data_IF_695332395597
#
_entry.id   IF_695332395597
#
_cell.length_a   1.000
_cell.length_b   1.000
_cell.length_c   1.000
_cell.angle_alpha   90.00
_cell.angle_beta   90.00
_cell.angle_gamma   90.00
#
_symmetry.space_group_name_H-M   'P 1'
#
loop_
_entity.id
_entity.type
_entity.pdbx_description
1 polymer ?
#
# COMPACT_ATOMS: atom_id res chain seq x y z
N UNK A 1 51.30 -73.46 11.33
CA UNK A 1 50.29 -72.79 12.25
C UNK A 1 49.00 -73.01 11.81
N UNK A 2 47.71 -74.53 12.00
CA UNK A 2 46.54 -74.32 11.93
C UNK A 2 45.82 -73.68 10.88
N UNK A 3 45.07 -74.35 9.59
CA UNK A 3 43.48 -75.40 9.71
C UNK A 3 42.86 -74.21 9.44
N UNK A 4 42.30 -74.40 8.10
CA UNK A 4 41.38 -75.71 7.71
C UNK A 4 40.03 -74.41 7.78
N UNK A 5 39.35 -75.51 6.83
CA UNK A 5 37.72 -75.30 6.34
C UNK A 5 37.06 -74.30 5.92
N UNK A 6 36.43 -74.76 4.25
CA UNK A 6 35.29 -74.12 3.62
C UNK A 6 34.18 -73.86 4.84
N UNK A 7 33.08 -72.94 3.91
CA UNK A 7 31.75 -73.13 3.84
C UNK A 7 30.98 -72.45 2.80
N UNK A 8 30.27 -73.16 2.09
CA UNK A 8 29.38 -72.65 1.04
C UNK A 8 28.06 -72.72 1.37
N UNK A 9 27.15 -71.55 1.55
CA UNK A 9 25.38 -71.52 1.76
C UNK A 9 25.33 -69.82 2.43
N UNK A 10 24.03 -69.48 1.73
CA UNK A 10 22.96 -69.82 1.44
C UNK A 10 22.25 -68.74 1.08
N UNK A 11 20.63 -67.90 0.29
CA UNK A 11 20.53 -67.25 0.19
C UNK A 11 19.22 -67.69 1.48
N UNK A 12 18.81 -66.08 2.22
CA UNK A 12 16.72 -66.13 1.79
C UNK A 12 16.50 -65.03 3.10
N UNK A 13 16.46 -63.73 2.73
CA UNK A 13 15.42 -62.84 3.17
C UNK A 13 15.20 -62.64 4.55
N UNK A 14 15.45 -61.16 4.63
CA UNK A 14 14.88 -60.16 5.58
C UNK A 14 14.63 -58.99 4.46
N UNK A 15 13.05 -59.19 4.28
CA UNK A 15 12.25 -57.73 3.76
C UNK A 15 11.68 -57.12 4.98
N UNK A 16 12.22 -56.39 5.54
CA UNK A 16 11.40 -55.11 6.31
C UNK A 16 11.73 -53.95 5.35
N UNK A 17 10.63 -54.24 4.95
CA UNK A 17 9.47 -52.63 4.22
C UNK A 17 9.88 -51.70 5.44
N UNK A 18 10.87 -50.55 4.78
CA UNK A 18 11.01 -49.14 5.37
C UNK A 18 10.65 -48.16 3.98
N UNK A 19 9.76 -48.16 3.64
CA UNK A 19 9.17 -46.87 3.08
C UNK A 19 9.54 -45.52 3.77
N UNK A 20 10.97 -45.20 3.75
CA UNK A 20 11.24 -43.78 4.30
C UNK A 20 11.27 -43.32 3.20
N UNK A 21 9.84 -42.37 2.50
CA UNK A 21 9.79 -41.54 1.84
C UNK A 21 10.53 -40.44 2.01
N UNK A 22 11.81 -40.32 1.44
CA UNK A 22 12.59 -38.91 1.20
C UNK A 22 11.99 -37.82 0.64
N UNK A 23 10.70 -37.16 1.07
CA UNK A 23 9.71 -36.11 0.84
C UNK A 23 10.45 -35.13 1.75
N UNK A 24 12.00 -35.37 2.19
CA UNK A 24 11.92 -33.78 2.92
C UNK A 24 12.32 -32.70 1.63
N UNK A 25 12.26 -31.79 2.23
CA UNK A 25 12.26 -30.65 1.11
C UNK A 25 11.28 -30.37 -0.32
N UNK A 26 10.14 -29.72 0.09
CA UNK A 26 10.01 -28.49 -1.28
C UNK A 26 9.64 -27.62 -0.55
N UNK A 27 9.02 -27.24 0.66
CA UNK A 27 8.29 -26.01 1.66
C UNK A 27 9.58 -25.85 2.62
N UNK A 28 10.38 -25.17 2.36
CA UNK A 28 11.11 -24.40 3.23
C UNK A 28 9.92 -23.15 3.50
N UNK A 29 8.63 -23.58 4.38
CA UNK A 29 7.76 -22.52 4.88
C UNK A 29 9.07 -21.60 5.97
N UNK A 30 9.54 -20.53 5.90
CA UNK A 30 10.12 -19.44 6.01
C UNK A 30 9.53 -19.28 7.47
N UNK A 31 10.78 -19.88 8.61
CA UNK A 31 10.22 -19.56 10.20
C UNK A 31 9.76 -18.41 10.48
N UNK A 32 8.23 -18.45 11.28
CA UNK A 32 7.67 -17.32 11.85
C UNK A 32 8.68 -16.46 12.24
N UNK A 33 9.93 -16.64 12.85
CA UNK A 33 10.51 -16.11 13.64
C UNK A 33 11.02 -14.71 12.59
N UNK A 34 11.45 -15.03 11.12
CA UNK A 34 12.11 -14.81 9.94
C UNK A 34 11.09 -14.31 9.56
N UNK A 35 9.73 -14.04 9.10
CA UNK A 35 8.42 -13.23 8.86
C UNK A 35 8.38 -12.14 9.82
N UNK A 36 8.34 -12.53 11.39
CA UNK A 36 8.29 -11.75 11.81
C UNK A 36 9.43 -10.33 11.99
N UNK A 37 10.53 -10.34 11.64
CA UNK A 37 11.40 -9.95 11.83
C UNK A 37 11.22 -8.74 10.15
N UNK A 38 11.12 -9.07 9.08
CA UNK A 38 10.82 -8.86 7.88
C UNK A 38 9.56 -7.54 8.03
N UNK A 39 8.47 -8.23 8.96
CA UNK A 39 7.36 -7.31 9.00
C UNK A 39 7.69 -6.41 10.08
N UNK A 40 8.73 -6.25 11.10
CA UNK A 40 9.24 -5.24 11.64
C UNK A 40 10.29 -3.97 10.65
N UNK A 41 11.15 -4.82 10.18
CA UNK A 41 11.66 -3.81 9.17
C UNK A 41 10.53 -2.89 8.50
N UNK A 42 9.69 -3.84 7.58
CA UNK A 42 8.65 -3.17 6.80
C UNK A 42 8.13 -1.74 7.78
N UNK A 43 7.41 -1.96 8.74
CA UNK A 43 6.97 -1.09 9.39
C UNK A 43 8.03 -0.18 9.91
N UNK A 44 9.28 -0.50 10.00
CA UNK A 44 10.04 0.84 10.58
C UNK A 44 10.22 2.02 9.39
N UNK A 45 10.35 1.21 8.17
CA UNK A 45 9.96 1.62 6.75
C UNK A 45 9.10 2.75 6.77
N UNK A 46 7.66 2.35 7.17
CA UNK A 46 6.71 3.00 6.70
C UNK A 46 6.46 3.97 7.81
N UNK A 47 7.21 3.83 9.08
CA UNK A 47 7.36 4.93 10.07
C UNK A 47 8.55 6.04 9.86
N UNK A 48 9.20 5.78 8.89
CA UNK A 48 10.35 6.30 7.92
C UNK A 48 9.82 7.92 7.58
N UNK A 49 8.81 7.32 6.62
CA UNK A 49 8.07 7.82 5.41
C UNK A 49 7.45 9.23 6.20
N UNK A 50 7.40 9.17 7.72
CA UNK A 50 7.29 10.41 8.34
C UNK A 50 8.11 11.55 8.49
N UNK A 51 8.94 11.46 7.92
CA UNK A 51 10.25 12.40 8.14
C UNK A 51 9.94 13.34 6.73
N UNK A 52 9.64 12.73 6.44
CA UNK A 52 9.38 13.79 4.68
C UNK A 52 8.11 14.79 5.00
N UNK A 53 7.82 15.02 6.46
CA UNK A 53 7.25 16.12 6.68
C UNK A 53 7.68 17.78 6.17
N UNK A 54 8.75 17.45 6.41
CA UNK A 54 9.52 19.27 6.08
C UNK A 54 10.11 19.00 4.94
N UNK A 55 9.95 19.83 3.73
CA UNK A 55 11.05 19.50 2.33
C UNK A 55 12.18 20.75 3.01
N UNK A 56 12.47 21.48 3.75
CA UNK A 56 13.51 21.90 4.48
C UNK A 56 14.35 21.02 5.32
N UNK A 57 14.24 20.50 5.57
CA UNK A 57 14.84 19.36 6.29
C UNK A 57 15.16 17.87 5.40
N UNK A 58 16.34 18.38 4.95
CA UNK A 58 17.20 17.43 3.36
C UNK A 58 17.66 16.37 4.06
N UNK A 59 17.81 16.03 5.32
CA UNK A 59 18.28 14.89 6.09
C UNK A 59 17.51 13.85 6.12
N UNK A 60 16.40 14.59 6.58
CA UNK A 60 15.04 13.99 6.56
C UNK A 60 14.05 13.55 5.50
N UNK A 61 14.09 14.10 4.45
CA UNK A 61 13.64 13.90 3.70
C UNK A 61 14.48 12.56 2.60
N UNK A 62 16.02 12.76 2.68
CA UNK A 62 16.61 11.54 1.81
C UNK A 62 16.47 10.22 2.94
N UNK A 63 15.69 10.56 4.17
CA UNK A 63 15.76 8.66 4.41
C UNK A 63 14.33 8.83 4.04
N UNK A 64 13.51 9.57 4.03
CA UNK A 64 11.91 9.11 3.24
C UNK A 64 11.87 8.75 1.93
N UNK A 65 12.87 9.27 1.37
CA UNK A 65 12.92 8.88 -0.02
C UNK A 65 13.61 6.89 0.02
N UNK A 66 14.83 7.23 0.59
CA UNK A 66 15.01 5.59 0.83
C UNK A 66 14.23 4.87 1.59
N UNK A 67 13.28 5.42 2.53
CA UNK A 67 12.42 4.64 2.93
C UNK A 67 11.39 4.23 1.42
N UNK A 68 10.65 5.05 1.07
CA UNK A 68 10.34 4.86 -0.36
C UNK A 68 10.61 4.32 -1.22
N UNK A 69 11.85 4.34 -1.77
CA UNK A 69 12.14 3.13 -2.58
C UNK A 69 12.60 1.68 -1.99
N UNK A 70 12.92 1.66 -0.56
CA UNK A 70 12.91 -0.19 -0.11
C UNK A 70 11.74 -0.17 -0.35
N UNK A 71 10.47 0.36 0.01
CA UNK A 71 9.31 -0.47 -0.08
C UNK A 71 8.60 -0.92 -1.41
N UNK A 72 8.71 0.42 -2.33
CA UNK A 72 8.64 -0.09 -4.33
C UNK A 72 9.74 -1.22 -4.75
N UNK A 73 10.54 -1.13 -3.90
CA UNK A 73 11.35 -2.70 -4.42
C UNK A 73 11.23 -4.02 -3.95
N UNK A 74 10.44 -3.74 -2.83
CA UNK A 74 9.72 -4.92 -1.95
C UNK A 74 8.35 -5.81 -2.99
N UNK A 75 7.80 -4.42 -3.56
CA UNK A 75 6.40 -5.17 -4.72
C UNK A 75 5.51 -5.31 -3.89
N UNK A 76 4.17 -5.13 -5.07
CA UNK A 76 2.97 -5.52 -4.24
C UNK A 76 2.37 -6.31 -2.87
N UNK A 77 3.60 -7.19 -2.33
CA UNK A 77 3.77 -7.94 -1.41
C UNK A 77 3.42 -7.34 -0.06
N UNK A 78 3.86 -6.01 0.02
CA UNK A 78 3.35 -5.11 1.49
C UNK A 78 2.48 -4.20 1.48
N UNK A 79 1.93 -4.40 -0.22
CA UNK A 79 0.34 -3.48 0.13
C UNK A 79 -0.27 -3.68 0.94
N UNK A 80 -0.68 -5.28 2.01
CA UNK A 80 -1.48 -5.13 3.08
C UNK A 80 -0.67 -4.04 4.19
N UNK A 81 -0.07 -4.10 4.44
CA UNK A 81 0.89 -3.37 5.25
C UNK A 81 0.94 -1.77 5.27
N UNK A 82 1.15 -1.21 4.00
CA UNK A 82 0.35 -0.20 3.56
C UNK A 82 -0.84 -0.11 3.71
N UNK A 83 -1.69 -0.63 3.70
CA UNK A 83 -3.05 -0.15 3.80
C UNK A 83 -3.96 -0.05 5.17
N UNK A 84 -2.82 -1.03 5.98
CA UNK A 84 -3.05 -1.00 7.34
C UNK A 84 -2.41 0.11 7.73
N UNK A 85 -1.57 0.83 7.09
CA UNK A 85 -0.96 2.10 7.68
C UNK A 85 -1.67 2.72 6.91
N UNK A 86 -2.00 3.30 6.34
CA UNK A 86 -2.72 4.29 5.35
C UNK A 86 -4.33 4.26 6.55
N UNK A 87 -4.61 3.57 6.86
CA UNK A 87 -5.73 3.76 7.84
C UNK A 87 -5.93 3.79 9.39
N UNK A 88 -4.60 3.44 9.75
CA UNK A 88 -4.63 2.92 11.40
C UNK A 88 -3.52 4.22 12.05
N UNK A 89 -2.62 4.93 10.86
CA UNK A 89 -1.08 5.38 11.84
C UNK A 89 -1.78 6.92 11.86
N UNK A 90 -0.75 7.61 12.88
CA UNK A 90 -1.88 8.40 13.78
C UNK A 90 -0.91 9.62 12.40
N UNK A 91 0.74 9.35 12.11
CA UNK A 91 0.92 10.49 11.78
C UNK A 91 0.26 10.56 10.17
N UNK A 92 -0.02 11.74 10.05
CA UNK A 92 -0.32 12.40 8.38
C UNK A 92 0.44 12.28 7.55
N UNK A 93 1.72 12.49 7.84
CA UNK A 93 2.55 12.43 6.88
C UNK A 93 3.30 10.96 6.39
N UNK A 94 3.37 10.13 7.14
CA UNK A 94 3.29 8.61 7.14
C UNK A 94 2.63 8.06 6.22
N UNK A 95 0.68 8.73 6.31
CA UNK A 95 0.05 8.70 5.41
C UNK A 95 -0.32 9.08 4.42
N UNK A 96 0.70 10.09 3.79
CA UNK A 96 0.92 10.68 2.71
C UNK A 96 1.75 9.98 2.09
N UNK A 97 3.36 9.61 2.66
CA UNK A 97 4.20 8.68 1.86
C UNK A 97 3.68 7.29 1.48
N UNK A 98 2.95 6.48 2.35
CA UNK A 98 2.33 5.53 2.08
C UNK A 98 1.29 5.69 0.72
N UNK A 99 0.21 7.02 0.37
CA UNK A 99 -0.16 7.05 -1.07
C UNK A 99 0.56 7.06 -1.69
N UNK A 100 1.85 8.02 -1.78
CA UNK A 100 3.11 8.00 -2.36
C UNK A 100 3.42 6.37 -2.75
N UNK A 101 4.00 5.34 -1.89
CA UNK A 101 4.20 4.20 -2.27
C UNK A 101 3.03 3.39 -2.81
N UNK A 102 2.06 3.67 -2.65
CA UNK A 102 0.73 2.92 -2.83
C UNK A 102 0.91 3.31 -4.70
N UNK A 103 1.11 4.52 -5.08
CA UNK A 103 1.10 5.31 -6.25
C UNK A 103 2.32 4.17 -7.43
N UNK A 104 2.65 4.12 -6.85
CA UNK A 104 3.99 2.92 -7.51
C UNK A 104 3.67 1.56 -7.41
N UNK A 105 2.74 1.05 -6.80
CA UNK A 105 2.31 -0.19 -6.71
C UNK A 105 1.05 -0.82 -6.24
N UNK A 106 0.25 0.18 -6.08
CA UNK A 106 -1.30 0.10 -5.68
C UNK A 106 -1.76 -0.78 -6.70
N UNK A 107 -2.68 -1.79 -6.25
CA UNK A 107 -3.49 -3.09 -7.30
C UNK A 107 -4.77 -2.00 -6.74
N UNK A 108 -5.58 -2.86 -7.47
CA UNK A 108 -7.57 -2.65 -7.32
C UNK A 108 -7.98 -2.90 -5.44
N UNK A 109 -6.98 -3.22 -4.85
CA UNK A 109 -6.60 -4.19 -3.46
C UNK A 109 -6.93 -2.73 -2.57
N UNK A 110 -5.72 -1.65 -2.91
CA UNK A 110 -5.82 -0.56 -2.27
C UNK A 110 -6.74 0.50 -2.77
N UNK A 111 -7.86 0.88 -3.79
CA UNK A 111 -9.23 1.11 -3.96
C UNK A 111 -9.59 1.69 -3.03
N UNK A 112 -10.85 0.68 -2.21
CA UNK A 112 -11.26 0.68 -1.02
C UNK A 112 -10.80 1.89 0.12
N UNK A 113 -9.39 1.50 0.35
CA UNK A 113 -8.44 2.36 1.38
C UNK A 113 -8.28 3.88 0.72
N UNK A 114 -8.12 4.28 -0.37
CA UNK A 114 -7.84 5.24 -0.65
C UNK A 114 -9.12 6.20 -0.39
N UNK A 115 -10.12 5.20 -1.27
CA UNK A 115 -11.67 6.31 -0.80
C UNK A 115 -12.00 6.66 0.40
N UNK A 116 -11.72 5.41 1.56
CA UNK A 116 -11.45 5.98 3.00
C UNK A 116 -10.86 6.90 3.18
N UNK A 117 -9.41 7.15 2.67
CA UNK A 117 -8.94 8.37 2.72
C UNK A 117 -8.58 9.72 1.92
N UNK A 118 -9.76 9.58 1.44
CA UNK A 118 -10.49 11.10 0.58
C UNK A 118 -11.38 11.72 1.74
N UNK A 119 -11.62 10.89 2.61
CA UNK A 119 -12.36 11.72 3.93
C UNK A 119 -11.25 11.73 5.14
N UNK A 120 -9.78 11.46 5.07
CA UNK A 120 -9.12 11.91 6.27
C UNK A 120 -9.23 13.47 6.78
N UNK A 121 -8.74 13.19 8.05
CA UNK A 121 -8.54 14.75 8.64
C UNK A 121 -7.67 15.93 8.36
N UNK A 122 -6.80 15.35 7.37
CA UNK A 122 -5.31 16.01 7.27
C UNK A 122 -5.59 16.11 5.74
N UNK A 123 -6.00 17.23 5.39
CA UNK A 123 -6.18 17.85 3.84
C UNK A 123 -5.49 17.14 2.62
N UNK A 124 -4.22 17.47 2.84
CA UNK A 124 -3.50 16.81 2.30
C UNK A 124 -3.05 15.23 1.87
N UNK A 125 -3.97 14.27 2.82
CA UNK A 125 -3.62 12.86 2.57
C UNK A 125 -4.86 12.49 2.08
N UNK A 126 -5.77 13.61 2.23
CA UNK A 126 -7.38 13.53 1.31
C UNK A 126 -7.29 13.79 -0.28
N UNK A 127 -6.00 14.85 -0.43
CA UNK A 127 -6.04 15.34 -1.52
C UNK A 127 -5.28 14.09 -2.45
N UNK A 128 -4.03 13.82 -2.12
CA UNK A 128 -3.41 13.15 -2.47
C UNK A 128 -3.98 11.84 -3.00
N UNK A 129 -4.93 11.09 -1.64
CA UNK A 129 -5.82 9.83 -2.13
C UNK A 129 -6.62 10.12 -3.14
N UNK A 130 -7.66 11.29 -3.26
CA UNK A 130 -8.26 12.00 -4.26
C UNK A 130 -7.62 11.61 -6.06
N UNK A 131 -6.35 12.42 -6.19
CA UNK A 131 -5.81 12.20 -7.26
C UNK A 131 -4.86 11.36 -7.55
N UNK A 132 -4.94 10.11 -6.47
CA UNK A 132 -4.55 8.89 -6.98
C UNK A 132 -5.77 7.89 -7.55
N UNK A 133 -6.99 8.19 -7.08
CA UNK A 133 -8.04 7.88 -7.64
C UNK A 133 -8.19 7.90 -9.02
N UNK A 134 -8.14 9.41 -9.21
CA UNK A 134 -8.01 9.65 -10.16
C UNK A 134 -7.71 8.84 -11.30
N UNK A 135 -6.35 9.03 -10.88
CA UNK A 135 -5.62 8.06 -12.07
C UNK A 135 -5.91 7.12 -11.89
N UNK A 136 -5.77 6.35 -10.85
CA UNK A 136 -6.00 4.75 -10.96
C UNK A 136 -7.40 4.10 -11.90
N UNK A 137 -8.75 4.88 -11.41
CA UNK A 137 -9.43 4.71 -11.86
C UNK A 137 -9.81 5.03 -13.27
N UNK A 138 -9.43 6.39 -14.22
CA UNK A 138 -9.27 7.35 -15.32
C UNK A 138 -10.88 8.02 -14.69
N UNK A 139 -11.36 8.12 -13.59
CA UNK A 139 -12.57 8.83 -13.16
C UNK A 139 -12.28 10.25 -11.89
N UNK A 140 -13.17 10.66 -12.32
CA UNK A 140 -13.37 12.10 -11.09
C UNK A 140 -14.80 12.31 -10.56
N UNK A 141 -14.32 12.31 -9.63
CA UNK A 141 -16.05 12.61 -8.70
C UNK A 141 -15.57 14.51 -8.34
N UNK A 142 -14.79 14.99 -8.58
CA UNK A 142 -14.67 17.21 -8.12
C UNK A 142 -15.56 16.96 -9.43
N UNK A 143 -16.23 17.87 -10.06
CA UNK A 143 -16.52 18.15 -11.14
C UNK A 143 -15.66 19.73 -11.34
N UNK A 144 -15.31 20.32 -12.48
CA UNK A 144 -14.79 21.42 -13.13
C UNK A 144 -15.72 22.57 -13.01
N UNK A 145 -15.29 23.11 -12.79
CA UNK A 145 -15.90 24.94 -12.78
C UNK A 145 -16.67 25.30 -13.99
N UNK A 146 -16.64 24.53 -15.33
CA UNK A 146 -17.63 24.35 -16.56
C UNK A 146 -18.91 23.87 -15.76
N UNK A 147 -18.40 22.71 -15.50
CA UNK A 147 -19.52 21.58 -15.13
C UNK A 147 -20.46 21.76 -14.14
N UNK A 148 -20.06 22.69 -13.27
CA UNK A 148 -20.94 23.37 -11.71
C UNK A 148 -20.98 22.18 -10.92
N UNK A 149 -22.23 22.02 -10.01
CA UNK A 149 -22.13 21.31 -9.26
C UNK A 149 -22.59 20.32 -9.73
N UNK A 150 -21.78 18.63 -9.64
CA UNK A 150 -22.07 16.97 -10.58
C UNK A 150 -23.45 17.04 -10.13
N UNK A 151 -23.33 15.51 -10.48
CA UNK A 151 -24.28 14.92 -10.23
C UNK A 151 -24.25 13.75 -9.00
N UNK A 152 -23.63 13.95 -8.30
CA UNK A 152 -22.97 13.76 -6.95
C UNK A 152 -22.98 14.62 -5.64
N UNK A 153 -23.78 15.84 -6.43
CA UNK A 153 -23.87 17.42 -5.51
C UNK A 153 -22.67 17.71 -4.49
N UNK A 154 -21.67 17.22 -5.67
CA UNK A 154 -20.19 18.09 -5.00
C UNK A 154 -20.11 19.19 -5.68
N UNK A 155 -19.26 20.25 -5.45
CA UNK A 155 -19.25 21.46 -5.87
C UNK A 155 -17.74 21.57 -6.71
N UNK A 156 -17.68 22.25 -7.47
CA UNK A 156 -16.54 22.16 -7.71
C UNK A 156 -15.63 22.79 -7.13
N UNK A 157 -14.27 22.36 -7.37
CA UNK A 157 -12.69 22.72 -6.03
C UNK A 157 -12.66 23.96 -7.33
N UNK A 158 -12.82 25.51 -6.56
CA UNK A 158 -12.08 26.61 -7.27
C UNK A 158 -10.78 26.84 -6.10
N UNK A 159 -9.20 26.57 -7.17
CA UNK A 159 -8.41 27.16 -6.75
C UNK A 159 -8.28 28.70 -5.91
N UNK A 160 -6.99 28.88 -5.34
CA UNK A 160 -6.82 30.42 -4.96
C UNK A 160 -6.68 31.18 -6.11
N UNK A 161 -7.17 32.67 -6.18
CA UNK A 161 -7.68 33.55 -6.48
C UNK A 161 -6.33 33.84 -7.36
N UNK A 162 -6.20 33.86 -8.72
CA UNK A 162 -5.24 34.23 -9.25
C UNK A 162 -3.98 35.29 -9.25
N UNK A 163 -3.97 36.05 -8.02
CA UNK A 163 -3.40 36.73 -7.66
C UNK A 163 -3.15 36.50 -6.28
N UNK A 164 -3.22 35.65 -5.55
CA UNK A 164 -2.97 34.85 -4.45
C UNK A 164 -0.81 33.91 -4.78
N UNK A 165 -0.36 34.49 -4.56
CA UNK A 165 0.82 34.06 -4.94
C UNK A 165 1.50 33.06 -4.48
N UNK A 166 0.77 32.72 -2.70
CA UNK A 166 1.67 32.21 -2.22
C UNK A 166 1.94 30.52 -2.14
N UNK A 167 3.08 30.12 -1.64
CA UNK A 167 2.97 28.86 -2.22
C UNK A 167 2.29 27.94 -1.77
N UNK A 168 1.60 28.11 -0.60
CA UNK A 168 0.47 27.34 0.16
C UNK A 168 -1.06 27.49 -0.32
N UNK A 169 -1.42 28.60 -1.15
CA UNK A 169 -2.68 29.22 -1.53
C UNK A 169 -3.06 27.69 -1.95
N UNK A 170 -2.91 27.20 -2.76
CA UNK A 170 -3.75 26.13 -3.38
C UNK A 170 -4.31 24.91 -1.94
N UNK A 171 -3.29 25.21 -1.15
CA UNK A 171 -3.49 24.01 -0.13
C UNK A 171 -4.52 24.54 1.23
N UNK A 172 -4.25 25.44 1.31
CA UNK A 172 -5.64 26.54 2.35
C UNK A 172 -6.82 26.11 0.87
N UNK A 173 -6.72 26.59 -0.09
CA UNK A 173 -8.15 26.62 -0.79
C UNK A 173 -8.33 25.01 -0.46
N UNK A 174 -7.57 23.81 -0.66
CA UNK A 174 -7.83 23.16 -0.87
C UNK A 174 -9.01 22.58 0.31
N UNK A 175 -7.53 22.91 1.52
CA UNK A 175 -7.96 22.07 3.20
C UNK A 175 -9.36 23.16 3.60
N UNK A 176 -9.98 24.12 2.79
CA UNK A 176 -11.43 24.76 3.09
C UNK A 176 -12.53 23.75 2.20
N UNK A 177 -12.20 23.88 1.16
CA UNK A 177 -12.98 23.17 0.12
C UNK A 177 -13.39 22.03 0.85
N UNK A 178 -12.53 21.07 1.28
CA UNK A 178 -12.57 19.85 1.82
C UNK A 178 -13.28 19.62 3.51
N UNK A 179 -13.12 20.49 4.02
CA UNK A 179 -13.65 20.93 5.32
C UNK A 179 -14.84 20.64 5.20
N UNK A 180 -15.65 21.23 4.09
CA UNK A 180 -17.17 21.67 3.94
C UNK A 180 -17.42 20.09 3.57
N UNK A 181 -16.74 18.96 2.03
CA UNK A 181 -17.18 18.24 1.21
C UNK A 181 -16.42 16.84 1.78
N UNK A 182 -16.24 16.84 2.36
CA UNK A 182 -15.08 15.82 2.53
C UNK A 182 -16.17 14.27 2.87
N UNK A 183 -17.54 14.61 3.63
CA UNK A 183 -18.40 13.49 3.88
C UNK A 183 -19.03 13.08 2.56
N UNK A 184 -19.27 14.61 1.72
CA UNK A 184 -19.69 13.82 0.60
C UNK A 184 -18.71 13.36 -0.88
N UNK A 185 -17.50 13.97 -0.46
CA UNK A 185 -16.47 13.57 -1.53
C UNK A 185 -15.85 11.70 -1.38
N UNK A 186 -16.08 11.31 -0.32
CA UNK A 186 -15.73 9.68 0.52
C UNK A 186 -17.42 9.36 -0.17
N UNK A 187 -18.53 9.98 0.19
CA UNK A 187 -19.96 8.96 -0.14
C UNK A 187 -19.56 8.59 -1.91
N UNK A 188 -19.35 10.13 -2.70
CA UNK A 188 -19.85 10.36 -4.00
C UNK A 188 -18.64 9.09 -4.73
N UNK A 189 -17.31 8.79 -4.56
CA UNK A 189 -16.07 7.70 -4.71
C UNK A 189 -16.88 6.34 -3.96
N UNK A 190 -17.23 6.70 -2.80
CA UNK A 190 -18.08 5.43 -2.89
C UNK A 190 -19.48 4.59 -3.64
N UNK A 191 -20.31 5.17 -4.11
CA UNK A 191 -21.12 5.11 -4.95
C UNK A 191 -20.53 4.89 -6.36
N UNK A 192 -19.73 5.35 -6.46
CA UNK A 192 -19.31 5.49 -7.92
C UNK A 192 -18.23 3.21 -8.01
N UNK A 193 -17.62 3.59 -7.01
CA UNK A 193 -16.36 1.91 -6.90
C UNK A 193 -17.53 0.99 -6.30
N UNK A 194 -18.68 1.16 -5.60
CA UNK A 194 -19.75 -0.03 -5.39
C UNK A 194 -20.53 -0.27 -7.00
N UNK A 195 -20.77 0.61 -7.72
CA UNK A 195 -21.13 0.47 -9.28
C UNK A 195 -20.05 -0.17 -10.19
N UNK A 196 -19.04 0.16 -10.12
CA UNK A 196 -17.95 -0.01 -10.91
C UNK A 196 -16.77 -0.79 -10.62
N UNK A 197 -16.81 -1.60 -9.73
CA UNK A 197 -15.26 -2.63 -9.19
C UNK A 197 -15.10 -3.55 -10.13
N UNK A 198 -16.08 -3.85 -10.76
CA UNK A 198 -15.99 -4.94 -11.78
C UNK A 198 -15.85 -4.84 -13.40
N UNK A 199 -16.09 -3.28 -13.53
CA UNK A 199 -15.90 -3.11 -14.91
C UNK A 199 -14.65 -1.93 -14.83
N UNK A 200 -14.56 -1.38 -14.00
CA UNK A 200 -13.73 -0.44 -14.14
C UNK A 200 -12.60 -1.04 -15.06
N UNK A 201 -11.82 -0.88 -15.73
CA UNK A 201 -10.56 -0.77 -16.08
C UNK A 201 -9.67 0.34 -15.05
N UNK A 202 -8.45 -0.63 -14.78
CA UNK A 202 -7.48 0.00 -13.99
C UNK A 202 -6.23 0.42 -14.85
N UNK A 203 -5.50 1.72 -14.57
CA UNK A 203 -4.11 1.80 -14.77
C UNK A 203 -3.59 0.75 -14.62
#
# INVERSE_FOLDING_TARGET
>A
MRAILLCLALLLVGFVTGCGDDRGAVFETESDEKRDLKLKEIRKEIDTLGDGRDPNDVEKDVRADRAKNLLIARGTRIEPQLIEALGAHEDWAVRVGVIEVLEALGTRSSIEALITATGDEHPLVALKADKLLEVMCQHREIPTAAEGVGANDLPPFVGPAADDLALDARERAWATWHGANRESLRKAWSAWWATNRTTAQLN
#
